data_IF_600535452281
#
_entry.id   IF_600535452281
#
_cell.length_a   1.000
_cell.length_b   1.000
_cell.length_c   1.000
_cell.angle_alpha   90.00
_cell.angle_beta   90.00
_cell.angle_gamma   90.00
#
_symmetry.space_group_name_H-M   'P 1'
#
loop_
_entity.id
_entity.type
_entity.pdbx_description
1 polymer ?
#
# COMPACT_ATOMS: atom_id res chain seq x y z
N UNK A 1 -3.35 38.85 -59.21
CA UNK A 1 -4.07 38.05 -58.37
C UNK A 1 -3.34 36.59 -58.04
N UNK A 2 -3.39 36.13 -59.47
CA UNK A 2 -2.62 34.89 -59.65
C UNK A 2 -1.76 33.95 -58.43
N UNK A 3 -0.70 34.93 -58.01
CA UNK A 3 0.27 34.69 -57.08
C UNK A 3 -0.36 34.90 -55.50
N UNK A 4 -1.22 35.97 -55.29
CA UNK A 4 -1.98 36.24 -54.01
C UNK A 4 -2.37 34.80 -53.72
N UNK A 5 -3.10 34.50 -54.15
CA UNK A 5 -4.05 33.20 -53.94
C UNK A 5 -3.16 31.94 -54.26
N UNK A 6 -2.19 31.74 -54.69
CA UNK A 6 -1.22 30.69 -54.46
C UNK A 6 -0.12 30.97 -53.02
N UNK A 7 0.13 31.88 -52.82
CA UNK A 7 0.77 32.03 -51.02
C UNK A 7 -0.68 31.71 -50.36
N UNK A 8 -1.84 32.45 -50.40
CA UNK A 8 -2.91 31.94 -49.36
C UNK A 8 -3.19 30.39 -49.44
N UNK A 9 -3.34 29.75 -50.63
CA UNK A 9 -3.95 28.41 -50.55
C UNK A 9 -2.42 27.46 -50.08
N UNK A 10 -1.23 28.26 -49.94
CA UNK A 10 0.08 27.14 -49.80
C UNK A 10 -0.01 27.51 -48.06
N UNK A 11 -0.29 29.18 -47.51
CA UNK A 11 -0.38 29.17 -45.94
C UNK A 11 -1.75 27.83 -45.09
N UNK A 12 -2.49 27.87 -45.94
CA UNK A 12 -3.91 27.11 -45.53
C UNK A 12 -3.65 25.49 -45.92
N UNK A 13 -2.56 25.16 -46.65
CA UNK A 13 -2.63 23.98 -46.90
C UNK A 13 -1.29 23.50 -45.49
N UNK A 14 -0.52 24.79 -45.30
CA UNK A 14 0.26 24.30 -44.24
C UNK A 14 -0.41 24.62 -42.93
N UNK A 15 -1.35 25.26 -43.01
CA UNK A 15 -2.04 25.52 -41.42
C UNK A 15 -3.00 24.00 -41.10
N UNK A 16 -3.48 23.51 -42.45
CA UNK A 16 -4.29 21.85 -42.41
C UNK A 16 -3.01 20.56 -42.07
N UNK A 17 -2.07 21.31 -42.81
CA UNK A 17 -1.09 19.99 -42.22
C UNK A 17 -0.61 19.82 -40.72
N UNK A 18 -0.54 21.08 -40.12
CA UNK A 18 -0.17 20.89 -38.47
C UNK A 18 -1.33 20.45 -37.97
N UNK A 19 -3.06 20.35 -38.42
CA UNK A 19 -3.66 20.20 -38.23
C UNK A 19 -4.33 18.41 -38.02
N UNK A 20 -3.16 18.10 -39.33
CA UNK A 20 -3.59 16.35 -39.54
C UNK A 20 -2.77 15.56 -38.78
N UNK A 21 -1.76 15.96 -38.14
CA UNK A 21 -0.69 14.88 -37.59
C UNK A 21 -1.56 14.46 -35.32
N UNK A 22 -2.84 14.58 -35.81
CA UNK A 22 -2.97 13.41 -34.94
C UNK A 22 -3.76 12.60 -35.26
N UNK A 23 -3.49 11.33 -36.27
CA UNK A 23 -3.75 10.08 -36.51
C UNK A 23 -2.44 9.31 -36.24
N UNK A 24 -1.85 8.99 -34.79
CA UNK A 24 -1.24 7.88 -34.41
C UNK A 24 -1.88 6.63 -33.66
N UNK A 25 -3.38 6.28 -34.48
CA UNK A 25 -4.06 5.60 -34.58
C UNK A 25 -3.18 4.36 -35.69
N UNK A 26 -3.02 3.30 -35.38
CA UNK A 26 -1.99 2.24 -35.81
C UNK A 26 -1.86 0.94 -35.13
N UNK A 27 -1.15 1.05 -34.31
CA UNK A 27 -0.71 -0.29 -33.61
C UNK A 27 -0.93 -0.58 -32.54
N UNK A 28 -1.35 0.66 -31.47
CA UNK A 28 -1.27 0.30 -29.99
C UNK A 28 -2.98 1.05 -29.34
N UNK A 29 -3.33 0.92 -29.67
CA UNK A 29 -4.82 1.49 -29.21
C UNK A 29 -5.50 0.24 -28.48
N UNK A 30 -5.83 -0.83 -28.66
CA UNK A 30 -6.37 -1.75 -28.60
C UNK A 30 -5.99 -2.63 -27.27
N UNK A 31 -4.49 -2.68 -27.29
CA UNK A 31 -3.81 -3.26 -26.45
C UNK A 31 -3.29 -2.43 -25.16
N UNK A 32 -3.57 -1.01 -25.83
CA UNK A 32 -3.93 0.27 -24.45
C UNK A 32 -5.30 -0.06 -23.51
N UNK A 33 -6.24 -0.46 -24.32
CA UNK A 33 -7.69 -0.30 -23.91
C UNK A 33 -7.95 -1.77 -23.29
N UNK A 34 -7.26 -2.56 -23.87
CA UNK A 34 -7.07 -4.21 -23.06
C UNK A 34 -6.84 -4.23 -21.78
N UNK A 35 -5.78 -3.17 -21.99
CA UNK A 35 -4.49 -2.66 -20.55
C UNK A 35 -5.50 -2.11 -19.56
N UNK A 36 -5.78 -1.17 -19.70
CA UNK A 36 -6.77 -0.49 -18.79
C UNK A 36 -7.96 -1.24 -18.23
N UNK A 37 -8.34 -1.73 -18.93
CA UNK A 37 -9.75 -2.51 -18.45
C UNK A 37 -9.07 -3.71 -17.61
N UNK A 38 -8.35 -4.55 -17.46
CA UNK A 38 -7.13 -5.61 -17.33
C UNK A 38 -6.90 -4.99 -15.28
N UNK A 39 -6.18 -3.48 -15.66
CA UNK A 39 -6.00 -2.82 -14.75
C UNK A 39 -7.03 -2.32 -13.60
N UNK A 40 -8.04 -1.89 -14.13
CA UNK A 40 -9.52 -1.30 -13.91
C UNK A 40 -10.49 -2.37 -12.72
N UNK A 41 -9.98 -3.92 -13.84
CA UNK A 41 -10.32 -5.11 -13.19
C UNK A 41 -9.66 -5.46 -12.13
N UNK A 42 -8.59 -5.47 -11.85
CA UNK A 42 -7.54 -5.76 -10.96
C UNK A 42 -7.81 -4.66 -9.73
N UNK A 43 -7.97 -3.59 -10.14
CA UNK A 43 -7.95 -2.19 -8.77
C UNK A 43 -9.17 -2.58 -8.30
N UNK A 44 -10.14 -2.68 -8.86
CA UNK A 44 -11.86 -2.87 -8.35
C UNK A 44 -11.96 -4.25 -7.47
N UNK A 45 -10.68 -5.08 -8.11
CA UNK A 45 -10.89 -6.32 -7.07
C UNK A 45 -9.89 -5.71 -5.85
N UNK A 46 -8.52 -5.33 -5.07
CA UNK A 46 -8.01 -4.67 -4.86
C UNK A 46 -8.28 -3.87 -3.98
N UNK A 47 -9.59 -3.14 -4.27
CA UNK A 47 -10.22 -2.08 -3.73
C UNK A 47 -11.38 -3.09 -3.03
N UNK A 48 -12.01 -4.24 -3.14
CA UNK A 48 -12.85 -4.95 -2.64
C UNK A 48 -12.01 -6.11 -1.33
N UNK A 49 -10.78 -6.21 -1.93
CA UNK A 49 -9.73 -7.19 -0.58
C UNK A 49 -9.59 -5.90 0.05
N UNK A 50 -8.98 -4.44 0.19
CA UNK A 50 -8.99 -3.90 0.96
C UNK A 50 -9.97 -3.20 2.19
N UNK A 51 -11.46 -2.97 1.20
CA UNK A 51 -12.36 -2.76 2.11
C UNK A 51 -12.52 -3.70 3.18
N UNK A 52 -12.66 -5.10 3.13
CA UNK A 52 -12.86 -6.21 3.15
C UNK A 52 -12.00 -6.11 4.44
N UNK A 53 -10.56 -5.68 4.30
CA UNK A 53 -9.22 -5.91 5.41
C UNK A 53 -9.70 -4.82 6.27
N UNK A 54 -10.48 -3.85 6.10
CA UNK A 54 -10.38 -2.86 6.80
C UNK A 54 -11.93 -3.21 7.89
N UNK A 55 -12.45 -3.69 7.13
CA UNK A 55 -13.90 -4.13 8.51
C UNK A 55 -13.04 -5.30 9.26
N UNK A 56 -12.55 -6.13 9.04
CA UNK A 56 -11.53 -7.20 9.71
C UNK A 56 -10.77 -7.03 10.45
N UNK A 57 -10.25 -5.37 9.88
CA UNK A 57 -9.67 -4.61 11.45
C UNK A 57 -10.32 -3.97 12.39
N UNK A 58 -11.29 -3.33 12.06
CA UNK A 58 -12.62 -2.95 13.09
C UNK A 58 -12.98 -4.03 13.91
N UNK A 59 -13.18 -5.09 13.45
CA UNK A 59 -13.32 -6.34 14.12
C UNK A 59 -12.74 -6.58 15.32
N UNK A 60 -11.41 -7.12 14.62
CA UNK A 60 -10.35 -7.62 15.70
C UNK A 60 -10.35 -7.01 16.61
N UNK A 61 -10.36 -4.88 16.46
CA UNK A 61 -10.31 -4.22 17.28
C UNK A 61 -11.56 -4.10 18.68
N UNK A 62 -12.74 -4.46 18.26
CA UNK A 62 -13.86 -4.59 19.27
C UNK A 62 -13.98 -5.68 19.94
N UNK A 63 -13.33 -7.14 18.88
CA UNK A 63 -12.97 -8.43 19.81
C UNK A 63 -12.36 -8.47 21.09
N UNK A 64 -11.01 -7.53 21.07
CA UNK A 64 -9.87 -7.51 21.91
C UNK A 64 -10.39 -6.46 23.03
N UNK A 65 -10.65 -5.31 22.73
CA UNK A 65 -11.69 -4.76 23.85
C UNK A 65 -12.69 -5.23 24.64
N UNK A 66 -13.00 -6.17 23.92
CA UNK A 66 -14.29 -7.54 24.51
C UNK A 66 -13.72 -8.69 25.74
N UNK A 67 -12.64 -8.62 25.45
CA UNK A 67 -11.61 -9.99 25.97
C UNK A 67 -10.86 -9.76 26.94
N UNK A 68 -10.68 -10.60 27.94
CA UNK A 68 -9.61 -10.55 29.40
C UNK A 68 -8.59 -11.10 29.85
N UNK A 69 -8.66 -12.29 27.97
CA UNK A 69 -7.39 -13.28 28.13
C UNK A 69 -6.22 -13.17 26.91
N UNK A 70 -5.25 -13.09 28.21
CA UNK A 70 -4.07 -12.73 27.58
C UNK A 70 -3.64 -13.54 26.51
N UNK A 71 -3.65 -15.14 26.36
CA UNK A 71 -3.85 -15.50 24.54
C UNK A 71 -3.91 -14.68 23.25
N UNK A 72 -5.59 -14.24 23.73
CA UNK A 72 -6.09 -13.55 22.90
C UNK A 72 -5.75 -12.25 22.01
N UNK A 73 -4.73 -11.33 23.27
CA UNK A 73 -4.20 -10.69 22.69
C UNK A 73 -2.99 -10.71 21.48
N UNK A 74 -1.71 -11.64 21.90
CA UNK A 74 -1.03 -12.52 21.21
C UNK A 74 -1.88 -12.67 19.51
N UNK A 75 -2.75 -13.13 20.12
CA UNK A 75 -3.17 -14.05 18.51
C UNK A 75 -3.87 -12.88 17.73
N UNK A 76 -4.54 -11.41 18.54
CA UNK A 76 -4.89 -10.45 17.69
C UNK A 76 -3.47 -9.40 17.61
N UNK A 77 -2.85 -9.37 17.47
CA UNK A 77 -1.97 -8.60 17.11
C UNK A 77 -1.20 -9.57 16.07
N UNK A 78 -0.95 -10.43 15.75
CA UNK A 78 -0.58 -11.66 14.82
C UNK A 78 -1.80 -10.77 13.24
N UNK A 79 -2.80 -11.35 14.31
CA UNK A 79 -4.05 -10.91 12.68
C UNK A 79 -3.44 -9.36 12.44
N UNK A 80 -4.07 -8.21 13.49
CA UNK A 80 -3.74 -7.35 13.23
C UNK A 80 -2.39 -6.62 12.20
N UNK A 81 -1.12 -7.20 12.51
CA UNK A 81 0.20 -6.82 11.65
C UNK A 81 -0.03 -7.58 10.32
N UNK A 82 -0.17 -8.66 10.37
CA UNK A 82 -0.84 -9.35 8.68
C UNK A 82 -1.65 -8.97 7.81
N UNK A 83 -2.81 -8.09 8.83
CA UNK A 83 -3.60 -6.93 7.62
C UNK A 83 -2.71 -6.03 7.47
N UNK A 84 -1.55 -5.33 8.10
CA UNK A 84 -1.58 -4.17 7.74
C UNK A 84 -0.02 -4.65 6.37
N UNK A 85 0.32 -5.73 6.86
CA UNK A 85 1.15 -6.19 5.41
C UNK A 85 0.67 -6.50 4.34
N UNK A 86 -0.82 -7.07 4.47
CA UNK A 86 -1.29 -7.64 3.55
C UNK A 86 -1.92 -6.37 2.50
N UNK A 87 -2.08 -5.34 3.13
CA UNK A 87 -2.78 -3.89 2.75
C UNK A 87 -1.62 -2.87 2.19
N UNK A 88 -0.63 -3.43 2.52
CA UNK A 88 0.42 -2.26 2.27
C UNK A 88 1.32 -3.22 0.81
N UNK A 89 1.52 -5.13 0.71
CA UNK A 89 1.15 -5.13 -0.23
C UNK A 89 0.46 -4.79 -1.96
N UNK A 90 -0.82 -4.78 -1.68
CA UNK A 90 -2.15 -4.45 -2.07
C UNK A 90 -1.96 -2.79 -2.32
N UNK A 91 -1.85 -1.90 -2.09
CA UNK A 91 -1.34 -0.64 -2.63
C UNK A 91 -0.42 -0.62 -3.45
N UNK A 92 0.58 -1.21 -3.01
CA UNK A 92 1.60 -1.51 -3.87
C UNK A 92 1.58 -2.24 -5.41
N UNK A 93 0.16 -2.67 -5.10
CA UNK A 93 -0.02 -3.63 -6.65
C UNK A 93 -0.74 -2.39 -7.55
N UNK A 94 -1.54 -1.40 -6.61
CA UNK A 94 -2.70 -0.73 -7.09
C UNK A 94 -1.09 0.39 -7.57
N UNK A 95 -0.45 0.71 -6.79
CA UNK A 95 0.39 2.12 -7.53
C UNK A 95 1.19 1.52 -8.69
N UNK A 96 1.90 0.27 -8.84
CA UNK A 96 2.36 -0.46 -9.54
C UNK A 96 1.33 -0.45 -10.98
N UNK A 97 0.15 -0.64 -10.95
CA UNK A 97 -0.45 -0.76 -12.00
C UNK A 97 -1.16 0.52 -12.91
N UNK A 98 -0.71 1.76 -11.86
CA UNK A 98 -1.36 3.16 -12.64
C UNK A 98 0.60 3.20 -13.18
N UNK A 99 1.41 3.12 -12.35
CA UNK A 99 2.48 3.55 -12.90
C UNK A 99 3.06 2.50 -14.57
N UNK A 100 2.63 1.32 -14.49
CA UNK A 100 2.83 0.64 -15.55
C UNK A 100 1.76 1.62 -16.83
N UNK A 101 0.45 1.81 -16.23
CA UNK A 101 -0.44 2.51 -17.60
C UNK A 101 0.33 4.06 -18.26
N UNK A 102 0.62 4.39 -16.99
CA UNK A 102 1.27 5.78 -17.38
C UNK A 102 2.77 5.48 -18.37
N UNK A 103 3.44 4.57 -17.99
CA UNK A 103 4.59 4.35 -19.30
C UNK A 103 4.04 3.85 -20.10
N UNK A 104 2.59 3.54 -20.11
CA UNK A 104 2.14 2.44 -21.60
C UNK A 104 1.30 3.72 -22.55
N UNK A 105 1.12 4.79 -21.35
CA UNK A 105 0.68 5.92 -22.50
C UNK A 105 1.78 6.92 -22.78
N UNK A 106 2.96 6.55 -22.57
CA UNK A 106 4.26 7.46 -22.93
C UNK A 106 3.82 8.80 -21.93
N UNK A 107 3.68 8.45 -20.53
CA UNK A 107 3.41 9.34 -20.04
C UNK A 107 4.60 9.18 -18.24
N UNK A 108 5.73 10.28 -18.19
CA UNK A 108 6.50 10.55 -17.97
C UNK A 108 6.44 11.05 -16.67
N UNK A 109 5.19 10.58 -15.91
CA UNK A 109 5.09 11.50 -14.33
C UNK A 109 6.12 11.32 -13.57
N UNK A 110 7.02 11.89 -12.95
CA UNK A 110 8.03 11.83 -11.64
C UNK A 110 7.09 11.52 -10.20
N UNK A 111 5.48 12.43 -10.31
CA UNK A 111 5.17 11.72 -9.02
C UNK A 111 4.43 10.48 -8.96
N UNK A 112 4.07 10.14 -10.00
CA UNK A 112 3.48 8.72 -10.25
C UNK A 112 4.59 7.44 -9.51
N UNK A 113 5.79 7.75 -10.30
CA UNK A 113 6.70 6.94 -9.67
C UNK A 113 6.98 6.85 -8.61
N UNK A 114 7.51 7.92 -8.12
CA UNK A 114 7.84 8.29 -6.72
C UNK A 114 6.22 7.59 -5.87
N UNK A 115 5.35 7.90 -6.38
CA UNK A 115 4.28 6.83 -5.59
C UNK A 115 4.27 5.53 -5.66
N UNK A 116 4.74 4.68 -6.30
CA UNK A 116 4.85 3.68 -6.51
C UNK A 116 6.42 3.39 -5.82
N UNK A 117 7.45 3.81 -5.66
CA UNK A 117 8.89 3.68 -4.95
C UNK A 117 8.37 3.84 -3.37
N UNK A 118 7.45 4.71 -3.30
CA UNK A 118 7.04 4.43 -1.54
C UNK A 118 6.28 3.41 -1.37
N UNK A 119 5.49 2.91 -1.81
CA UNK A 119 4.52 1.98 -1.26
C UNK A 119 5.50 0.44 -1.73
N UNK A 120 5.90 0.83 -2.80
CA UNK A 120 7.39 -0.45 -2.50
C UNK A 120 8.07 -0.32 -0.94
N UNK A 121 8.49 0.77 -0.65
CA UNK A 121 8.83 0.96 0.77
C UNK A 121 8.16 0.53 1.55
N UNK A 122 7.29 1.04 1.53
CA UNK A 122 5.93 0.46 3.21
C UNK A 122 5.91 -0.98 2.54
N UNK A 123 5.75 -1.78 2.05
CA UNK A 123 5.66 -2.78 1.67
C UNK A 123 6.86 -3.90 2.42
N UNK A 124 7.72 -3.31 2.04
CA UNK A 124 9.46 -3.77 2.67
C UNK A 124 9.34 -3.62 4.08
N UNK A 125 8.72 -2.42 4.94
CA UNK A 125 8.79 -2.16 6.42
C UNK A 125 7.66 -3.24 6.91
N UNK A 126 6.31 -2.89 6.33
CA UNK A 126 5.46 -3.87 6.57
C UNK A 126 5.38 -5.31 7.00
N UNK A 127 6.37 -5.88 5.82
CA UNK A 127 6.93 -7.65 5.88
C UNK A 127 7.76 -7.46 6.62
N UNK A 128 8.97 -6.72 6.99
CA UNK A 128 9.67 -6.52 8.58
C UNK A 128 8.84 -6.76 9.73
N UNK A 129 8.18 -6.20 10.11
CA UNK A 129 6.99 -5.65 10.91
C UNK A 129 6.57 -7.31 11.21
N UNK A 130 6.11 -7.54 9.98
CA UNK A 130 5.07 -9.31 10.18
C UNK A 130 5.95 -10.13 10.57
N UNK A 131 7.15 -10.28 10.04
CA UNK A 131 8.46 -11.20 10.59
C UNK A 131 8.77 -11.14 11.98
N UNK A 132 8.89 -9.86 12.31
CA UNK A 132 9.76 -9.43 13.58
C UNK A 132 8.53 -9.95 14.64
N UNK A 133 7.29 -9.42 14.44
CA UNK A 133 6.21 -9.72 15.19
C UNK A 133 6.02 -11.31 15.63
N UNK A 134 6.45 -12.30 14.09
CA UNK A 134 5.99 -13.71 14.46
C UNK A 134 7.24 -14.42 15.02
N UNK A 135 8.47 -14.11 14.90
CA UNK A 135 9.27 -14.40 15.48
C UNK A 135 8.74 -13.68 17.40
N UNK A 136 8.70 -12.67 17.60
CA UNK A 136 8.39 -12.67 19.40
C UNK A 136 7.52 -13.37 19.17
N UNK A 137 6.14 -13.43 19.14
CA UNK A 137 5.45 -14.95 19.39
C UNK A 137 5.97 -16.03 19.05
N UNK A 138 6.76 -16.34 18.63
CA UNK A 138 7.44 -17.96 18.67
C UNK A 138 8.15 -18.09 19.79
N UNK A 139 9.12 -17.01 19.97
CA UNK A 139 9.88 -16.75 21.54
C UNK A 139 8.76 -16.50 22.70
N UNK A 140 7.62 -15.83 22.86
CA UNK A 140 6.84 -16.11 23.77
C UNK A 140 6.37 -17.51 24.56
N UNK A 141 5.82 -18.32 23.11
CA UNK A 141 5.48 -19.39 23.15
C UNK A 141 6.33 -20.41 23.57
N UNK A 142 7.72 -20.34 23.81
CA UNK A 142 8.60 -21.33 24.15
C UNK A 142 8.84 -20.77 25.48
N UNK A 143 8.72 -19.60 26.04
CA UNK A 143 9.01 -19.23 27.77
C UNK A 143 7.58 -19.42 28.44
N UNK A 144 6.32 -19.51 28.23
CA UNK A 144 4.86 -20.27 28.54
C UNK A 144 5.53 -21.39 28.98
N UNK A 145 6.05 -22.65 27.72
CA UNK A 145 5.78 -23.93 28.14
C UNK A 145 7.04 -24.18 28.81
N UNK A 146 7.87 -23.32 28.96
CA UNK A 146 8.92 -23.75 29.98
C UNK A 146 8.35 -23.62 31.12
N UNK A 147 7.82 -22.31 31.22
CA UNK A 147 7.43 -21.57 33.02
C UNK A 147 6.17 -22.85 33.22
N UNK A 148 5.41 -23.55 32.45
CA UNK A 148 4.52 -24.57 32.68
C UNK A 148 5.44 -26.02 33.45
N UNK A 149 6.19 -25.94 32.59
CA UNK A 149 7.34 -27.12 33.07
C UNK A 149 7.96 -27.04 34.70
N UNK A 150 8.81 -25.48 34.79
CA UNK A 150 9.63 -25.21 35.72
C UNK A 150 7.96 -25.31 37.48
N UNK A 151 6.83 -24.88 36.73
CA UNK A 151 5.96 -24.63 38.19
C UNK A 151 6.01 -26.44 38.63
N UNK A 152 6.01 -27.24 37.75
CA UNK A 152 5.68 -28.54 38.05
C UNK A 152 7.06 -29.50 38.79
N UNK A 153 7.90 -28.29 38.89
CA UNK A 153 9.49 -28.68 39.66
C UNK A 153 10.37 -27.86 40.52
N UNK A 154 10.09 -28.24 42.23
CA UNK A 154 11.09 -27.62 43.14
C UNK A 154 12.15 -26.60 42.72
N UNK A 155 11.84 -25.52 41.87
CA UNK A 155 13.03 -24.38 41.74
C UNK A 155 13.75 -23.69 42.64
N UNK A 156 14.91 -23.89 42.58
CA UNK A 156 15.93 -23.08 43.37
C UNK A 156 16.38 -21.73 43.12
N UNK A 157 17.32 -21.19 43.76
CA UNK A 157 17.61 -19.72 43.00
C UNK A 157 18.34 -19.38 41.41
N UNK A 158 18.71 -20.16 40.77
CA UNK A 158 19.35 -20.24 39.90
C UNK A 158 18.40 -20.19 38.53
N UNK A 159 17.10 -20.92 38.66
CA UNK A 159 15.96 -21.32 37.87
C UNK A 159 15.14 -20.07 37.84
N UNK A 160 15.35 -18.85 38.39
CA UNK A 160 14.65 -17.92 39.08
C UNK A 160 15.74 -16.50 38.07
N UNK A 161 16.80 -16.74 37.93
CA UNK A 161 17.69 -16.10 36.90
C UNK A 161 17.39 -16.11 35.63
N UNK A 162 17.45 -17.05 35.45
CA UNK A 162 17.63 -17.56 33.75
C UNK A 162 16.16 -17.29 33.40
N UNK A 163 14.96 -17.51 33.92
CA UNK A 163 13.59 -16.93 33.42
C UNK A 163 13.36 -15.43 33.14
N UNK A 164 14.21 -14.71 34.34
CA UNK A 164 14.21 -12.88 34.29
C UNK A 164 14.85 -12.84 32.86
N UNK A 165 15.85 -13.50 32.43
CA UNK A 165 16.66 -13.02 31.04
C UNK A 165 16.09 -13.38 29.94
N UNK A 166 15.37 -14.16 30.15
CA UNK A 166 14.30 -14.71 28.63
C UNK A 166 13.21 -14.11 28.80
N UNK A 167 12.66 -13.87 29.60
CA UNK A 167 11.34 -12.56 29.95
C UNK A 167 12.09 -10.95 29.11
N UNK A 168 13.02 -10.47 29.73
CA UNK A 168 13.84 -9.31 29.19
C UNK A 168 14.05 -9.34 27.58
N UNK A 169 14.62 -10.41 27.16
CA UNK A 169 14.77 -10.63 26.17
C UNK A 169 13.33 -11.12 24.50
N UNK A 170 12.34 -11.44 25.46
CA UNK A 170 10.97 -11.56 24.99
C UNK A 170 10.40 -10.09 24.92
N UNK A 171 10.73 -9.06 26.13
CA UNK A 171 9.74 -7.43 26.11
C UNK A 171 10.83 -6.80 24.57
N UNK A 172 12.24 -7.19 25.18
CA UNK A 172 12.96 -6.54 23.41
C UNK A 172 12.49 -7.04 22.39
N UNK A 173 12.10 -7.87 21.87
CA UNK A 173 11.53 -8.52 20.90
C UNK A 173 10.19 -7.88 20.59
N UNK A 174 9.40 -7.82 21.42
CA UNK A 174 7.89 -7.14 21.19
C UNK A 174 7.86 -5.42 21.11
N UNK A 175 8.93 -4.74 21.50
CA UNK A 175 9.28 -3.83 21.09
C UNK A 175 10.04 -3.62 20.01
N UNK A 176 10.77 -3.83 19.69
CA UNK A 176 11.53 -3.51 17.98
C UNK A 176 10.42 -4.13 17.11
N UNK A 177 9.51 -5.83 17.14
CA UNK A 177 7.88 -5.60 16.36
C UNK A 177 7.39 -4.57 16.39
N UNK A 178 6.93 -4.00 17.59
CA UNK A 178 6.07 -2.99 17.85
C UNK A 178 6.85 -1.48 17.28
N UNK A 179 7.82 -1.40 17.31
CA UNK A 179 8.42 -0.38 16.26
C UNK A 179 8.77 -0.44 14.96
N UNK A 180 8.95 -1.45 14.68
CA UNK A 180 8.34 -1.50 13.17
C UNK A 180 7.10 -1.32 12.30
N UNK A 181 5.82 -2.10 13.42
CA UNK A 181 4.82 -1.35 13.09
C UNK A 181 4.28 -0.10 12.99
N UNK A 182 4.45 0.88 14.04
CA UNK A 182 4.04 1.96 14.20
C UNK A 182 4.97 2.53 12.80
N UNK A 183 6.77 2.49 12.15
CA UNK A 183 7.02 2.52 11.49
C UNK A 183 6.07 2.14 9.58
N UNK A 184 6.16 1.19 10.06
CA UNK A 184 4.86 0.66 8.63
C UNK A 184 3.85 1.81 8.34
N UNK A 185 2.80 1.89 9.33
CA UNK A 185 1.81 2.65 9.81
C UNK A 185 2.01 4.08 8.84
N UNK A 186 3.64 4.74 9.51
CA UNK A 186 4.18 5.97 8.70
C UNK A 186 4.10 5.68 7.38
N UNK A 187 4.98 4.76 7.23
CA UNK A 187 4.90 4.55 5.52
C UNK A 187 4.40 4.33 4.77
N UNK A 188 2.68 4.02 5.78
CA UNK A 188 1.69 3.65 4.54
C UNK A 188 0.88 5.21 4.27
N UNK A 189 0.95 6.25 5.39
CA UNK A 189 0.66 7.50 5.51
C UNK A 189 1.35 8.43 3.98
N UNK A 190 2.58 8.37 4.28
CA UNK A 190 3.13 8.51 3.14
C UNK A 190 2.80 8.00 1.78
N UNK A 191 2.55 7.08 1.52
CA UNK A 191 1.96 6.41 0.13
C UNK A 191 0.73 7.29 0.06
N UNK A 192 -0.48 7.53 0.62
CA UNK A 192 -1.28 7.66 0.43
C UNK A 192 -1.36 9.61 0.13
N UNK A 193 -0.03 10.39 0.61
CA UNK A 193 0.05 11.65 0.41
C UNK A 193 0.80 11.43 -0.90
N UNK A 194 1.63 10.95 -1.07
CA UNK A 194 2.32 10.65 -2.59
C UNK A 194 1.52 10.36 -3.50
N UNK A 195 0.16 9.56 -3.62
CA UNK A 195 -0.66 9.31 -4.00
C UNK A 195 -1.93 10.51 -4.52
N UNK A 196 -2.12 11.11 -3.27
CA UNK A 196 -2.41 12.28 -3.65
C UNK A 196 -1.96 13.56 -4.46
N UNK A 197 -0.71 13.70 -4.13
CA UNK A 197 0.18 14.87 -4.74
C UNK A 197 0.05 14.02 -6.55
N UNK A 198 0.40 12.97 -6.94
CA UNK A 198 0.44 12.47 -8.12
C UNK A 198 -1.17 12.70 -8.44
N UNK A 199 -2.23 12.42 -7.83
CA UNK A 199 -3.52 12.51 -8.56
C UNK A 199 -3.76 14.00 -9.14
N UNK A 200 -3.12 14.77 -8.24
CA UNK A 200 -3.54 16.36 -8.43
C UNK A 200 -2.42 17.13 -9.34
N UNK A 201 -1.41 16.20 -9.62
CA UNK A 201 -0.08 16.54 -10.84
C UNK A 201 -1.04 16.35 -12.34
N UNK A 202 -1.61 15.06 -11.70
CA UNK A 202 -2.71 14.48 -13.24
C UNK A 202 -3.40 15.20 -13.69
N UNK A 203 -4.96 15.86 -12.85
CA UNK A 203 -5.52 17.12 -12.58
C UNK A 203 -5.02 17.82 -13.67
N UNK A 204 -3.99 18.32 -13.19
CA UNK A 204 -3.20 19.65 -13.24
C UNK A 204 -3.15 19.81 -15.25
N UNK A 205 -2.32 18.28 -14.97
CA UNK A 205 -1.49 17.92 -16.71
C UNK A 205 -3.07 17.54 -17.58
N UNK A 206 -4.19 17.12 -16.60
CA UNK A 206 -5.17 16.40 -18.02
C UNK A 206 -5.57 17.70 -18.88
N UNK A 207 -5.83 18.67 -18.15
CA UNK A 207 -6.21 20.05 -19.05
C UNK A 207 -5.74 20.19 -20.22
N UNK A 208 -4.24 19.37 -20.51
CA UNK A 208 -3.38 20.08 -21.84
C UNK A 208 -3.30 18.61 -22.52
N UNK A 209 -3.49 17.50 -22.02
CA UNK A 209 -3.41 16.08 -22.87
C UNK A 209 -5.23 15.27 -22.13
N UNK A 210 -5.39 14.29 -23.25
CA UNK A 210 -6.23 14.08 -23.12
C UNK A 210 -6.16 12.27 -22.95
N UNK A 211 -4.90 11.88 -23.20
CA UNK A 211 -4.13 10.61 -22.28
C UNK A 211 -4.43 10.50 -20.89
N UNK A 212 -3.84 11.40 -20.36
CA UNK A 212 -3.87 11.67 -18.78
C UNK A 212 -5.41 11.48 -18.15
N UNK A 213 -6.46 12.01 -18.86
CA UNK A 213 -8.18 11.11 -18.54
C UNK A 213 -8.14 9.85 -18.23
N UNK A 214 -7.57 8.62 -18.82
CA UNK A 214 -7.57 7.48 -18.43
C UNK A 214 -6.90 7.30 -16.84
N UNK A 215 -5.65 7.70 -16.95
CA UNK A 215 -4.91 7.30 -15.87
C UNK A 215 -5.67 8.19 -14.54
N UNK A 216 -6.09 9.48 -14.47
CA UNK A 216 -6.92 9.79 -13.56
C UNK A 216 -7.98 9.19 -13.08
N UNK A 217 -8.91 8.40 -13.88
CA UNK A 217 -9.83 7.46 -13.25
C UNK A 217 -8.97 6.45 -12.77
N UNK A 218 -7.61 6.05 -13.14
CA UNK A 218 -7.09 4.69 -12.11
C UNK A 218 -6.63 5.03 -11.15
N UNK A 219 -5.89 6.75 -10.99
CA UNK A 219 -5.30 7.01 -9.29
C UNK A 219 -6.29 7.75 -8.44
N UNK A 220 -7.21 8.06 -8.86
CA UNK A 220 -8.38 8.05 -8.17
C UNK A 220 -8.79 6.60 -7.32
N UNK A 221 -8.79 5.68 -8.23
CA UNK A 221 -9.04 4.06 -6.91
C UNK A 221 -7.73 3.36 -6.44
N UNK A 222 -6.67 4.58 -6.94
CA UNK A 222 -5.29 4.07 -6.10
C UNK A 222 -5.78 4.69 -4.78
N UNK A 223 -6.54 5.96 -5.00
CA UNK A 223 -6.57 6.77 -3.81
C UNK A 223 -7.39 6.01 -2.79
N UNK A 224 -8.49 5.70 -3.36
CA UNK A 224 -9.06 5.05 -2.39
C UNK A 224 -8.61 3.56 -1.39
N UNK A 225 -7.81 3.15 -2.89
CA UNK A 225 -7.28 1.80 -1.80
C UNK A 225 -6.36 2.65 -0.96
N UNK A 226 -5.29 3.65 -1.57
CA UNK A 226 -4.58 4.28 -0.12
C UNK A 226 -5.19 4.60 0.82
N UNK A 227 -6.01 5.40 1.02
CA UNK A 227 -6.82 5.92 2.14
C UNK A 227 -7.65 4.55 3.02
N UNK A 228 -8.09 3.39 2.46
CA UNK A 228 -8.20 2.13 3.69
C UNK A 228 -7.00 1.52 4.19
N UNK A 229 -6.11 1.49 3.14
CA UNK A 229 -4.49 0.98 3.50
C UNK A 229 -4.29 1.94 5.06
N UNK A 230 -4.60 3.24 4.89
CA UNK A 230 -3.98 4.00 5.56
C UNK A 230 -5.07 4.26 7.14
N UNK A 231 -6.31 3.86 6.81
CA UNK A 231 -6.97 3.40 7.70
C UNK A 231 -7.00 2.02 8.85
N UNK A 232 -6.37 0.99 7.78
CA UNK A 232 -6.49 -0.35 8.18
C UNK A 232 -5.01 -0.14 9.25
N UNK A 233 -4.07 0.72 8.65
CA UNK A 233 -3.07 0.59 9.62
C UNK A 233 -2.69 1.55 10.59
N UNK A 234 -3.73 2.53 10.89
CA UNK A 234 -4.47 3.56 12.39
C UNK A 234 -5.08 2.58 12.92
N UNK A 235 -6.25 1.66 12.60
CA UNK A 235 -6.91 1.20 13.46
C UNK A 235 -6.03 -0.24 14.02
N UNK A 236 -5.07 -0.89 13.26
CA UNK A 236 -4.18 -1.32 14.16
C UNK A 236 -3.46 -1.23 14.65
N UNK A 237 -2.85 -0.15 14.64
CA UNK A 237 -1.71 0.49 15.80
C UNK A 237 -2.54 1.13 17.05
N UNK A 238 -3.68 1.87 16.63
CA UNK A 238 -4.90 2.45 17.65
C UNK A 238 -4.85 0.98 19.09
N UNK A 239 -5.11 -0.21 18.24
CA UNK A 239 -5.70 -1.30 18.64
C UNK A 239 -4.51 -2.03 19.81
N UNK A 240 -2.91 -1.66 19.08
CA UNK A 240 -2.04 -2.20 19.89
C UNK A 240 -1.43 -1.45 21.25
N UNK A 241 -1.90 -0.12 20.98
CA UNK A 241 -1.85 0.64 21.90
C UNK A 241 -3.14 1.08 23.12
N UNK A 242 -3.99 0.03 23.30
CA UNK A 242 -4.89 -0.27 24.07
C UNK A 242 -4.38 -1.35 25.64
#
# INVERSE_FOLDING_TARGET
MKKLIKILLSSLFLLLSISCSLDNEGVNSKDYESKKQSILGKLNQLLGQTTNSLKEAKNTTDNLNASNEANKVVEAVIIAVNLISSAADQVKGATKNMHDLAQMAEIDLEKIKESSDKAIVAANVAKEAYNLTKAAEQNMQKLYKEQEKQLGTPSGSDGIEQASDEIKQAQKAVEIAWKATVKAKDELIDVENAVKEALDKIKTETANNTKLSDIEEVAELVLQIANNVKEIAQEVVALLNT
#
